data_IF_210301476778
#
_entry.id   IF_210301476778
#
_cell.length_a   1.000
_cell.length_b   1.000
_cell.length_c   1.000
_cell.angle_alpha   90.00
_cell.angle_beta   90.00
_cell.angle_gamma   90.00
#
_symmetry.space_group_name_H-M   'P 1'
#
loop_
_entity.id
_entity.type
_entity.pdbx_description
1 polymer ?
#
# COMPACT_ATOMS: atom_id res chain seq x y z
N UNK A 1 -7.25 -29.67 11.70
CA UNK A 1 -6.96 -28.99 13.02
C UNK A 1 -6.56 -27.56 13.28
N UNK A 2 -6.76 -27.67 14.62
CA UNK A 2 -6.70 -26.60 15.02
C UNK A 2 -5.65 -25.89 15.99
N UNK A 3 -4.87 -24.30 15.47
CA UNK A 3 -3.63 -24.08 16.68
C UNK A 3 -3.94 -22.62 17.21
N UNK A 4 -3.53 -22.74 18.72
CA UNK A 4 -3.71 -21.08 18.86
C UNK A 4 -2.69 -20.39 19.06
N UNK A 5 -1.39 -21.13 19.24
CA UNK A 5 -0.28 -21.11 19.53
C UNK A 5 0.60 -20.21 18.22
N UNK A 6 1.48 -19.66 18.01
CA UNK A 6 2.39 -19.57 16.86
C UNK A 6 3.29 -20.87 16.23
N UNK A 7 4.08 -21.17 17.97
CA UNK A 7 4.72 -22.74 17.99
C UNK A 7 3.83 -23.59 17.46
N UNK A 8 3.03 -23.71 18.43
CA UNK A 8 2.19 -25.21 17.26
C UNK A 8 1.63 -25.22 15.94
N UNK A 9 1.62 -24.05 15.52
CA UNK A 9 1.65 -23.99 13.80
C UNK A 9 2.88 -24.15 13.17
N UNK A 10 3.71 -23.64 13.73
CA UNK A 10 5.57 -23.98 13.03
C UNK A 10 5.69 -25.44 13.42
N UNK A 11 5.12 -26.02 14.03
CA UNK A 11 5.56 -27.49 14.12
C UNK A 11 4.52 -28.55 13.13
N UNK A 12 3.75 -28.05 12.51
CA UNK A 12 2.86 -28.61 11.33
C UNK A 12 3.41 -28.51 10.13
N UNK A 13 3.99 -29.21 9.39
CA UNK A 13 4.37 -29.26 7.58
C UNK A 13 3.45 -28.10 7.08
N UNK A 14 2.35 -28.13 6.93
CA UNK A 14 1.49 -26.95 6.01
C UNK A 14 1.05 -25.88 6.66
N UNK A 15 0.37 -26.10 8.00
CA UNK A 15 0.28 -24.72 8.37
C UNK A 15 0.97 -23.72 9.07
N UNK A 16 2.62 -24.27 9.18
CA UNK A 16 3.56 -23.21 8.94
C UNK A 16 3.95 -22.32 7.98
N UNK A 17 3.50 -22.92 6.32
CA UNK A 17 3.35 -22.39 5.06
C UNK A 17 2.70 -20.73 5.49
N UNK A 18 1.46 -21.26 6.05
CA UNK A 18 0.76 -19.61 6.23
C UNK A 18 0.96 -18.82 7.09
N UNK A 19 1.04 -17.52 6.59
CA UNK A 19 1.55 -16.41 7.52
C UNK A 19 0.67 -16.26 8.81
N UNK A 20 1.02 -16.07 10.03
CA UNK A 20 0.69 -15.64 11.06
C UNK A 20 -1.00 -14.77 11.10
N UNK A 21 -0.74 -13.53 10.38
CA UNK A 21 -1.49 -12.39 9.93
C UNK A 21 -2.40 -13.54 9.32
N UNK A 22 -2.66 -14.00 8.34
CA UNK A 22 -3.89 -14.63 8.02
C UNK A 22 -3.92 -16.12 8.69
N UNK A 23 -3.78 -16.29 9.08
CA UNK A 23 -3.86 -17.80 10.36
C UNK A 23 -4.99 -17.20 11.17
N UNK A 24 -4.41 -15.65 11.65
CA UNK A 24 -5.93 -15.47 13.07
C UNK A 24 -6.70 -14.88 12.35
N UNK A 25 -6.98 -14.48 11.12
CA UNK A 25 -7.80 -13.68 10.39
C UNK A 25 -9.47 -14.35 10.62
N UNK A 26 -9.92 -13.44 10.74
CA UNK A 26 -11.52 -14.79 11.75
C UNK A 26 -12.76 -14.62 10.13
N UNK A 27 -12.12 -14.29 8.87
CA UNK A 27 -12.76 -14.28 7.56
C UNK A 27 -11.97 -14.94 7.07
N UNK A 28 -10.60 -16.11 7.55
CA UNK A 28 -9.88 -16.91 6.80
C UNK A 28 -9.77 -18.08 7.68
N UNK A 29 -8.42 -18.39 8.58
CA UNK A 29 -8.25 -19.47 8.83
C UNK A 29 -8.80 -19.78 10.31
N UNK A 30 -8.70 -19.03 10.80
CA UNK A 30 -9.29 -18.35 12.35
C UNK A 30 -8.71 -19.71 13.08
N UNK A 31 -7.32 -19.48 13.38
CA UNK A 31 -6.46 -20.87 14.00
C UNK A 31 -6.93 -22.09 13.98
N UNK A 32 -7.73 -22.33 12.65
CA UNK A 32 -8.07 -23.56 11.74
C UNK A 32 -7.16 -24.23 10.29
N UNK A 33 -6.87 -25.22 10.24
CA UNK A 33 -6.67 -25.78 8.60
C UNK A 33 -7.25 -27.02 8.79
N UNK A 34 -8.49 -26.77 7.96
CA UNK A 34 -9.79 -27.81 7.69
C UNK A 34 -8.73 -28.99 7.09
N UNK A 35 -9.60 -30.36 7.48
CA UNK A 35 -8.45 -31.41 6.98
C UNK A 35 -9.01 -31.92 5.68
N UNK A 36 -9.77 -31.50 4.86
CA UNK A 36 -10.19 -31.39 3.23
C UNK A 36 -9.24 -30.17 2.53
N UNK A 37 -8.41 -29.57 2.85
CA UNK A 37 -7.16 -28.82 2.52
C UNK A 37 -5.81 -29.62 2.27
N UNK A 38 -5.80 -30.10 3.36
CA UNK A 38 -4.24 -30.96 3.57
C UNK A 38 -4.16 -31.70 2.01
N UNK A 39 -5.29 -32.62 1.76
CA UNK A 39 -4.52 -33.47 0.27
C UNK A 39 -4.18 -32.47 -0.64
N UNK A 40 -4.99 -31.18 -0.76
CA UNK A 40 -4.81 -30.16 -1.80
C UNK A 40 -3.54 -29.49 -1.31
N UNK A 41 -2.92 -28.98 -0.40
CA UNK A 41 -1.63 -28.91 0.00
C UNK A 41 -0.24 -29.57 -0.01
N UNK A 42 -0.48 -31.09 -0.26
CA UNK A 42 0.33 -31.92 -0.32
C UNK A 42 0.46 -33.30 -1.55
N UNK A 43 -0.55 -32.53 -2.65
CA UNK A 43 -0.70 -33.17 -3.76
C UNK A 43 0.70 -31.90 -4.76
N UNK A 44 1.09 -33.06 -5.71
CA UNK A 44 1.86 -32.60 -6.79
C UNK A 44 0.93 -31.85 -7.85
N UNK A 45 1.44 -30.97 -9.04
CA UNK A 45 0.75 -29.82 -9.77
C UNK A 45 -0.42 -30.59 -10.30
N UNK A 46 0.34 -31.26 -11.18
CA UNK A 46 -0.83 -32.75 -11.77
C UNK A 46 -1.75 -33.20 -11.38
N UNK A 47 -1.86 -33.34 -10.05
CA UNK A 47 -3.00 -34.31 -9.41
C UNK A 47 -3.83 -33.53 -8.23
N UNK A 48 -3.11 -32.15 -8.22
CA UNK A 48 -3.96 -30.67 -7.75
C UNK A 48 -5.19 -30.39 -8.49
N UNK A 49 -5.24 -30.53 -10.17
CA UNK A 49 -6.21 -30.17 -10.86
C UNK A 49 -7.48 -31.36 -10.34
N UNK A 50 -6.94 -32.38 -10.77
CA UNK A 50 -7.88 -34.17 -10.67
C UNK A 50 -8.36 -34.08 -9.24
N UNK A 51 -7.91 -33.64 -7.82
CA UNK A 51 -8.14 -33.85 -7.09
C UNK A 51 -9.71 -32.62 -6.30
N UNK A 52 -9.16 -31.20 -7.31
CA UNK A 52 -10.12 -30.85 -7.06
C UNK A 52 -11.37 -31.10 -8.09
N UNK A 53 -11.59 -31.29 -8.82
CA UNK A 53 -12.52 -31.82 -9.94
C UNK A 53 -13.20 -33.21 -9.61
N UNK A 54 -12.70 -34.08 -8.49
CA UNK A 54 -13.25 -34.97 -7.55
C UNK A 54 -13.92 -34.65 -6.53
N UNK A 55 -13.51 -33.34 -6.21
CA UNK A 55 -13.82 -32.77 -4.83
C UNK A 55 -14.84 -31.72 -4.76
N UNK A 56 -15.89 -31.14 -5.85
CA UNK A 56 -16.52 -30.20 -5.62
C UNK A 56 -17.08 -29.99 -4.73
N UNK A 57 -17.81 -30.74 -3.49
CA UNK A 57 -18.02 -30.96 -2.60
C UNK A 57 -17.63 -30.82 -1.26
N UNK A 58 -16.27 -30.86 -1.18
CA UNK A 58 -15.08 -30.50 0.03
C UNK A 58 -15.63 -29.30 0.33
N UNK A 59 -15.76 -28.18 -0.22
CA UNK A 59 -15.58 -26.87 0.00
C UNK A 59 -16.77 -25.97 0.26
N UNK A 60 -17.57 -26.44 1.44
CA UNK A 60 -19.34 -26.24 1.52
C UNK A 60 -19.22 -24.54 1.70
N UNK A 61 -18.14 -24.20 2.33
CA UNK A 61 -18.63 -22.59 2.76
C UNK A 61 -17.69 -21.52 1.62
N UNK A 62 -17.71 -20.34 1.79
CA UNK A 62 -17.17 -19.38 0.91
C UNK A 62 -15.74 -19.28 1.63
N UNK A 63 -15.39 -18.92 3.15
CA UNK A 63 -14.71 -18.67 3.68
C UNK A 63 -13.41 -20.46 3.51
N UNK A 64 -13.79 -21.31 3.56
CA UNK A 64 -13.55 -22.63 3.26
C UNK A 64 -12.44 -22.63 1.78
N UNK A 65 -13.58 -22.12 0.65
CA UNK A 65 -12.61 -21.83 -0.93
C UNK A 65 -11.65 -20.76 -0.55
N UNK A 66 -12.05 -19.74 0.05
CA UNK A 66 -10.36 -18.86 0.03
C UNK A 66 -9.46 -19.58 0.69
N UNK A 67 -9.46 -19.95 1.94
CA UNK A 67 -8.32 -20.60 2.79
C UNK A 67 -7.80 -22.32 1.66
N UNK A 68 -8.47 -22.47 1.10
CA UNK A 68 -8.06 -23.63 0.41
C UNK A 68 -7.02 -23.13 -1.17
N UNK A 69 -7.51 -22.07 -1.52
CA UNK A 69 -6.86 -20.96 -2.60
C UNK A 69 -5.56 -20.36 -2.23
N UNK A 70 -5.76 -19.43 -0.97
CA UNK A 70 -4.61 -19.14 -0.52
C UNK A 70 -3.51 -20.38 0.47
N UNK A 71 -4.27 -21.51 0.91
CA UNK A 71 -3.39 -22.36 1.27
C UNK A 71 -2.33 -23.29 -0.06
N UNK A 72 -3.12 -23.18 -1.41
CA UNK A 72 -2.73 -24.27 -2.48
C UNK A 72 -1.52 -22.71 -2.84
N UNK A 73 -1.68 -21.73 -2.78
CA UNK A 73 -1.36 -20.60 -3.70
C UNK A 73 0.25 -20.56 -2.49
N UNK A 74 0.49 -20.79 -1.24
CA UNK A 74 1.74 -21.02 0.06
C UNK A 74 2.01 -22.43 -0.40
N UNK A 75 1.57 -22.88 -0.98
CA UNK A 75 1.86 -24.41 -0.91
C UNK A 75 3.13 -25.10 -1.91
N UNK A 76 2.66 -24.36 -3.21
CA UNK A 76 2.77 -24.29 -4.58
C UNK A 76 3.25 -22.91 -5.13
N UNK A 77 4.61 -22.58 -4.60
CA UNK A 77 4.98 -21.31 -5.10
C UNK A 77 5.05 -21.25 -6.87
N UNK A 78 5.43 -22.38 -6.79
CA UNK A 78 5.93 -22.29 -8.49
C UNK A 78 4.55 -22.14 -9.73
N UNK A 79 3.27 -22.31 -9.07
CA UNK A 79 2.17 -21.93 -10.37
C UNK A 79 2.31 -20.45 -10.76
N UNK A 80 1.65 -20.92 -12.20
CA UNK A 80 1.79 -19.85 -12.70
C UNK A 80 0.33 -18.73 -12.40
N UNK A 81 0.94 -17.81 -12.51
CA UNK A 81 -0.12 -16.93 -12.19
C UNK A 81 -1.52 -17.00 -12.87
N UNK A 82 -1.66 -18.23 -14.29
CA UNK A 82 -3.15 -17.83 -15.28
C UNK A 82 -3.87 -19.30 -14.44
N UNK A 83 -2.66 -20.58 -13.71
CA UNK A 83 -3.00 -21.40 -13.28
C UNK A 83 -3.76 -20.77 -12.19
N UNK A 84 -3.30 -20.33 -10.89
CA UNK A 84 -3.65 -19.80 -9.93
C UNK A 84 -5.20 -18.81 -9.36
N UNK A 85 -5.05 -17.87 -11.67
CA UNK A 85 -6.63 -17.49 -11.61
C UNK A 85 -7.79 -18.58 -11.81
N UNK A 86 -7.41 -19.80 -12.43
CA UNK A 86 -8.33 -20.57 -13.07
C UNK A 86 -8.74 -21.54 -11.75
N UNK A 87 -7.60 -21.53 -10.68
CA UNK A 87 -8.07 -22.42 -9.10
C UNK A 87 -9.09 -21.76 -8.84
N UNK A 88 -9.11 -20.21 -9.00
CA UNK A 88 -9.95 -19.44 -7.89
C UNK A 88 -11.24 -19.69 -8.77
N UNK A 89 -11.39 -19.78 -10.30
CA UNK A 89 -12.67 -20.13 -11.01
C UNK A 89 -13.10 -20.83 -10.80
N UNK A 90 -12.29 -22.37 -10.68
CA UNK A 90 -12.78 -24.19 -10.54
C UNK A 90 -13.59 -23.85 -9.03
N UNK A 91 -12.59 -23.21 -7.99
CA UNK A 91 -13.48 -23.18 -6.50
C UNK A 91 -14.30 -22.55 -6.46
N UNK A 92 -14.91 -21.58 -7.28
CA UNK A 92 -16.35 -21.14 -7.38
C UNK A 92 -16.38 -19.96 -6.30
N UNK A 93 -15.05 -19.27 -6.25
CA UNK A 93 -14.63 -17.53 -5.93
C UNK A 93 -15.40 -16.76 -6.36
N UNK A 94 -15.73 -15.71 -5.28
CA UNK A 94 -16.71 -14.54 -6.52
C UNK A 94 -15.39 -13.77 -6.61
N UNK A 95 -15.48 -13.46 -7.76
CA UNK A 95 -14.25 -12.06 -8.13
C UNK A 95 -13.69 -11.46 -7.36
N UNK A 96 -14.43 -10.33 -6.31
CA UNK A 96 -14.28 -9.68 -5.60
C UNK A 96 -13.82 -10.17 -3.83
N UNK A 97 -14.07 -11.62 -3.68
CA UNK A 97 -13.05 -12.59 -2.68
C UNK A 97 -12.07 -12.72 -3.32
N UNK A 98 -12.13 -13.64 -4.66
CA UNK A 98 -10.56 -13.88 -5.32
C UNK A 98 -9.42 -12.67 -5.33
N UNK A 99 -9.75 -11.19 -5.45
CA UNK A 99 -9.35 -10.42 -5.42
C UNK A 99 -8.73 -9.63 -3.98
N UNK A 100 -9.76 -9.66 -3.18
CA UNK A 100 -9.60 -9.67 -1.77
C UNK A 100 -8.56 -10.87 -0.96
N UNK A 101 -8.42 -12.02 -1.12
CA UNK A 101 -7.65 -12.89 -0.72
C UNK A 101 -6.13 -12.96 -1.51
N UNK A 102 -6.34 -12.61 -2.78
CA UNK A 102 -5.11 -12.06 -3.42
C UNK A 102 -4.19 -10.49 -2.76
N UNK A 103 -5.29 -10.09 -2.62
CA UNK A 103 -4.89 -8.64 -1.80
C UNK A 103 -3.56 -9.08 -0.57
N UNK A 104 -4.40 -9.99 0.17
CA UNK A 104 -4.17 -10.80 1.53
C UNK A 104 -3.20 -11.53 1.34
N UNK A 105 -2.96 -11.44 0.15
CA UNK A 105 -1.43 -12.90 -0.25
C UNK A 105 -0.17 -12.00 -0.28
N UNK A 106 -0.41 -10.61 -0.96
CA UNK A 106 0.89 -10.30 -0.90
C UNK A 106 1.37 -10.13 -2.40
N UNK A 107 1.07 -10.98 -3.25
CA UNK A 107 1.84 -11.55 -4.53
C UNK A 107 1.92 -10.26 -5.67
N UNK A 108 2.09 -9.00 -5.77
CA UNK A 108 1.87 -8.08 -6.44
C UNK A 108 1.92 -8.38 -8.35
N UNK A 109 2.87 -9.15 -8.48
CA UNK A 109 2.41 -9.57 -9.86
C UNK A 109 1.13 -10.46 -9.95
N UNK A 110 0.58 -11.27 -9.15
CA UNK A 110 -0.52 -12.22 -9.49
C UNK A 110 -1.73 -11.25 -8.85
N UNK A 111 -1.59 -10.15 -8.14
CA UNK A 111 -2.76 -9.00 -8.18
C UNK A 111 -2.42 -7.92 -9.74
N UNK A 112 -1.28 -7.71 -9.95
CA UNK A 112 -1.01 -7.31 -11.35
C UNK A 112 -2.13 -7.97 -12.94
N UNK A 113 -1.72 -9.75 -12.40
CA UNK A 113 -2.76 -10.37 -13.91
C UNK A 113 -4.05 -10.11 -13.20
N UNK A 114 -4.35 -10.40 -11.84
CA UNK A 114 -5.79 -10.48 -11.49
C UNK A 114 -6.68 -9.02 -12.36
N UNK A 115 -5.80 -7.62 -11.63
CA UNK A 115 -6.33 -6.52 -11.93
C UNK A 115 -6.83 -6.28 -13.80
N UNK A 116 -6.14 -6.81 -14.54
CA UNK A 116 -6.14 -7.08 -16.07
C UNK A 116 -6.98 -7.74 -16.44
N UNK A 117 -7.69 -8.86 -15.61
CA UNK A 117 -9.27 -9.30 -15.95
C UNK A 117 -9.99 -8.08 -16.09
N UNK A 118 -10.25 -7.52 -15.24
CA UNK A 118 -11.50 -6.28 -14.87
C UNK A 118 -11.03 -5.09 -16.30
N UNK A 119 -12.51 -4.76 -16.77
CA UNK A 119 -12.98 -3.44 -17.11
C UNK A 119 -12.59 -2.55 -16.46
N UNK A 120 -11.99 -1.14 -16.70
CA UNK A 120 -12.11 0.23 -16.26
C UNK A 120 -13.13 -0.07 -14.93
N UNK A 121 -14.47 0.36 -15.20
CA UNK A 121 -15.51 0.43 -14.65
C UNK A 121 -15.70 -0.27 -13.37
N UNK A 122 -15.53 -1.24 -13.93
CA UNK A 122 -15.16 -3.08 -12.65
C UNK A 122 -14.32 -2.80 -11.35
N UNK A 123 -12.95 -2.21 -12.22
CA UNK A 123 -12.04 -1.90 -11.26
C UNK A 123 -12.36 -0.40 -10.31
N UNK A 124 -12.69 0.69 -11.24
CA UNK A 124 -12.92 1.51 -10.12
C UNK A 124 -14.26 1.48 -9.11
N UNK A 125 -15.29 1.00 -9.52
CA UNK A 125 -16.27 -0.12 -8.71
C UNK A 125 -15.57 -0.37 -7.48
N UNK A 126 -14.67 -1.29 -7.49
CA UNK A 126 -13.66 -2.66 -6.36
C UNK A 126 -13.05 -1.15 -5.73
N UNK A 127 -12.15 -0.54 -6.49
CA UNK A 127 -11.43 0.50 -5.61
C UNK A 127 -12.34 1.66 -4.85
N UNK A 128 -13.49 1.99 -5.28
CA UNK A 128 -14.28 2.83 -4.49
C UNK A 128 -15.02 1.90 -3.23
N UNK A 129 -14.59 0.62 -3.60
CA UNK A 129 -16.01 -0.01 -2.35
C UNK A 129 -15.35 0.32 -0.70
N UNK A 130 -16.04 0.03 0.06
CA UNK A 130 -16.05 -0.29 1.36
C UNK A 130 -15.44 1.10 1.91
N UNK A 131 -15.25 2.19 1.59
CA UNK A 131 -14.70 3.44 1.85
C UNK A 131 -13.13 3.24 1.52
N UNK A 132 -12.99 2.90 0.06
CA UNK A 132 -11.27 2.32 -0.24
C UNK A 132 -10.36 1.61 0.58
N UNK A 133 -11.28 0.58 1.37
CA UNK A 133 -11.03 -0.65 1.66
C UNK A 133 -9.75 -1.81 1.51
N UNK A 134 -9.45 -1.63 -0.05
CA UNK A 134 -8.11 -1.87 -0.75
C UNK A 134 -7.25 -1.22 -0.44
N UNK A 135 -7.12 -0.13 -0.56
CA UNK A 135 -5.77 1.01 -0.38
C UNK A 135 -5.77 0.92 1.24
N UNK A 136 -6.31 0.62 2.08
CA UNK A 136 -5.86 0.82 3.42
C UNK A 136 -5.27 -0.61 3.45
N UNK A 137 -5.75 -1.86 2.68
CA UNK A 137 -5.57 -3.19 3.04
C UNK A 137 -4.03 -3.35 2.56
N UNK A 138 -3.95 -2.58 1.17
CA UNK A 138 -2.93 -2.45 1.06
C UNK A 138 -1.85 -2.29 1.72
N UNK A 139 -1.67 -0.67 2.18
CA UNK A 139 -0.90 -0.07 3.07
C UNK A 139 -0.57 -1.13 4.05
N UNK A 140 -1.57 -1.40 4.64
CA UNK A 140 -1.05 -2.74 6.39
C UNK A 140 -0.24 -3.72 5.66
N UNK A 141 -0.51 -4.48 4.56
CA UNK A 141 0.06 -5.41 4.48
C UNK A 141 1.97 -5.07 3.15
N UNK A 142 1.59 -3.65 3.64
CA UNK A 142 3.30 -3.19 3.25
C UNK A 142 3.87 -3.51 1.55
N UNK A 143 2.42 -3.45 0.85
CA UNK A 143 2.33 -3.67 -0.35
C UNK A 143 2.39 -2.44 -1.35
N UNK A 144 3.57 -1.59 -1.45
CA UNK A 144 4.28 -0.06 -1.92
C UNK A 144 3.77 -0.50 -3.78
N UNK A 145 4.27 -1.71 -4.11
CA UNK A 145 3.57 -1.56 -5.96
C UNK A 145 2.41 -1.62 -6.16
N UNK A 146 1.09 -2.22 -5.74
CA UNK A 146 -0.19 -2.35 -5.48
C UNK A 146 -0.52 -1.04 -4.75
N UNK A 147 0.01 0.12 -3.57
CA UNK A 147 -0.35 1.11 -3.17
C UNK A 147 0.07 1.80 -4.63
N UNK A 148 1.07 2.02 -5.22
CA UNK A 148 1.37 2.94 -6.49
C UNK A 148 0.29 2.11 -7.54
N UNK A 149 0.25 1.02 -7.77
CA UNK A 149 -0.94 0.92 -8.99
C UNK A 149 -2.25 1.48 -8.79
N UNK A 150 -2.76 1.42 -7.35
CA UNK A 150 -3.85 2.15 -7.21
C UNK A 150 -4.34 3.55 -7.36
N UNK A 151 -2.61 4.40 -7.07
CA UNK A 151 -2.81 5.69 -7.32
C UNK A 151 -2.82 6.02 -8.31
N UNK A 152 -1.78 4.77 -9.54
CA UNK A 152 -1.83 5.46 -10.97
C UNK A 152 -3.29 5.23 -11.82
N UNK A 153 -4.01 4.04 -11.28
CA UNK A 153 -5.21 3.75 -12.42
C UNK A 153 -6.59 4.83 -11.48
N UNK A 154 -6.18 5.67 -10.88
CA UNK A 154 -7.08 6.53 -10.26
C UNK A 154 -7.11 7.77 -10.10
N UNK A 155 -7.91 8.81 -10.48
CA UNK A 155 -7.99 10.09 -11.06
C UNK A 155 -7.28 11.00 -10.07
N UNK A 156 -7.28 11.97 -10.36
CA UNK A 156 -6.22 12.91 -8.84
C UNK A 156 -7.66 13.14 -7.92
N UNK A 157 -8.61 13.05 -8.36
CA UNK A 157 -9.74 13.82 -7.58
C UNK A 157 -10.04 12.06 -6.49
N UNK A 158 -10.46 11.46 -7.21
CA UNK A 158 -9.86 9.28 -6.55
C UNK A 158 -9.25 9.78 -5.41
N UNK A 159 -7.48 10.04 -6.30
CA UNK A 159 -6.54 9.84 -5.16
C UNK A 159 -6.57 10.34 -4.02
N UNK A 160 -6.79 11.90 -4.03
CA UNK A 160 -7.30 12.37 -3.01
C UNK A 160 -8.67 11.91 -1.82
N UNK A 161 -9.48 11.63 -2.37
CA UNK A 161 -10.58 10.89 -1.74
C UNK A 161 -10.06 9.72 -1.07
N UNK A 162 -9.34 8.80 -1.62
CA UNK A 162 -8.71 7.31 -1.54
C UNK A 162 -7.63 7.68 -0.28
N UNK A 163 -6.53 8.42 0.00
CA UNK A 163 -5.80 8.76 0.64
C UNK A 163 -6.33 9.00 1.86
N UNK A 164 -7.67 10.50 2.07
CA UNK A 164 -7.95 10.88 3.00
C UNK A 164 -9.12 10.14 3.74
N UNK A 165 -9.56 8.99 2.99
CA UNK A 165 -10.41 7.81 3.70
C UNK A 165 -9.61 7.78 5.34
N UNK A 166 -11.24 7.67 6.13
CA UNK A 166 -11.23 7.15 7.10
C UNK A 166 -9.95 8.04 8.07
N UNK A 167 -9.84 9.14 7.94
CA UNK A 167 -9.03 9.95 8.50
C UNK A 167 -7.55 9.51 8.53
N UNK A 168 -7.05 9.53 6.77
CA UNK A 168 -6.16 9.02 6.67
C UNK A 168 -5.61 7.43 6.60
N UNK A 169 -6.59 6.69 6.99
CA UNK A 169 -6.59 5.35 7.92
C UNK A 169 -5.14 4.27 7.06
N UNK A 170 -4.97 4.70 5.79
CA UNK A 170 -3.84 3.71 5.04
C UNK A 170 -2.53 4.33 5.61
N UNK A 171 -2.42 5.75 5.25
CA UNK A 171 -1.24 6.46 6.28
C UNK A 171 -1.35 6.07 7.29
N UNK A 172 -1.97 5.70 8.60
CA UNK A 172 -2.01 5.27 9.76
C UNK A 172 -1.68 3.73 10.27
N UNK A 173 -1.94 3.21 9.23
CA UNK A 173 -1.66 1.75 9.24
C UNK A 173 -0.30 1.50 8.32
N UNK A 174 0.02 2.12 7.77
CA UNK A 174 1.50 2.09 7.24
C UNK A 174 2.46 2.14 8.34
N UNK A 175 2.07 2.76 8.93
CA UNK A 175 3.20 3.76 10.15
C UNK A 175 2.94 2.57 11.14
N UNK A 176 1.66 2.35 11.58
CA UNK A 176 1.63 1.56 12.93
C UNK A 176 2.55 0.16 12.32
N UNK A 177 2.67 0.01 11.41
CA UNK A 177 3.17 -1.32 10.63
C UNK A 177 4.78 -1.77 10.70
N UNK A 178 5.37 -0.24 10.49
CA UNK A 178 6.60 0.22 9.98
C UNK A 178 6.72 0.02 8.33
N UNK A 179 5.90 0.02 7.45
CA UNK A 179 6.29 0.42 6.33
C UNK A 179 6.47 1.57 5.83
N UNK A 180 8.00 1.72 5.69
CA UNK A 180 8.53 2.96 5.56
C UNK A 180 8.42 3.49 4.43
N UNK A 181 8.33 2.63 3.31
CA UNK A 181 8.33 3.08 1.97
C UNK A 181 6.62 3.61 1.72
N UNK A 182 5.95 3.02 1.92
CA UNK A 182 4.74 3.16 1.54
C UNK A 182 4.42 4.41 2.60
N UNK A 183 4.81 4.95 3.80
CA UNK A 183 4.77 5.70 4.28
C UNK A 183 5.57 7.00 3.96
N UNK A 184 6.75 7.03 3.57
CA UNK A 184 7.22 8.19 2.45
C UNK A 184 6.61 8.43 1.19
N UNK A 185 5.78 7.23 0.78
CA UNK A 185 5.28 7.80 -0.52
C UNK A 185 3.83 8.41 -0.37
N UNK A 186 3.34 7.82 1.06
CA UNK A 186 1.79 8.75 0.94
C UNK A 186 2.43 9.98 1.66
N UNK A 187 4.09 10.34 2.49
CA UNK A 187 4.24 11.62 2.71
C UNK A 187 4.46 12.66 1.40
N UNK A 188 4.78 12.57 0.18
CA UNK A 188 4.61 13.06 -0.61
C UNK A 188 3.49 14.03 -1.31
N UNK A 189 2.80 13.23 -0.54
CA UNK A 189 1.03 13.83 -1.35
C UNK A 189 0.77 15.45 -0.01
N UNK A 190 0.89 16.65 -0.35
CA UNK A 190 0.81 17.38 0.64
C UNK A 190 -0.41 17.57 1.98
N UNK A 191 -1.76 16.58 1.82
CA UNK A 191 -2.80 16.53 2.98
C UNK A 191 -2.35 15.65 3.67
N UNK A 192 -1.41 14.68 3.26
CA UNK A 192 -0.76 13.48 4.09
C UNK A 192 0.00 14.47 5.15
N UNK A 193 1.25 14.63 4.62
CA UNK A 193 2.30 15.82 5.11
C UNK A 193 1.74 16.51 6.29
N UNK A 194 0.77 17.12 6.18
CA UNK A 194 -0.09 18.05 6.90
C UNK A 194 -0.46 17.81 7.98
N UNK A 195 -1.38 16.49 7.25
CA UNK A 195 -2.54 15.38 8.67
C UNK A 195 -0.69 15.15 9.98
N UNK A 196 0.37 14.50 9.13
CA UNK A 196 1.37 14.14 10.19
C UNK A 196 1.90 15.04 10.43
N UNK A 197 2.44 16.12 10.15
CA UNK A 197 3.30 17.45 11.15
C UNK A 197 2.23 18.05 12.41
N UNK A 198 0.62 17.87 11.96
CA UNK A 198 0.11 18.04 13.33
C UNK A 198 -0.08 16.79 14.73
N UNK A 199 0.86 16.20 14.00
CA UNK A 199 0.45 14.88 14.89
C UNK A 199 2.06 14.34 14.86
N UNK A 200 2.79 15.41 15.30
CA UNK A 200 4.18 15.75 15.51
C UNK A 200 4.79 14.20 16.49
N UNK A 201 4.29 13.98 17.18
CA UNK A 201 4.32 13.08 18.43
C UNK A 201 3.99 11.64 17.90
N UNK A 202 3.16 11.45 17.03
CA UNK A 202 2.96 10.49 16.54
C UNK A 202 3.76 9.80 15.31
N UNK A 203 3.59 11.23 14.99
CA UNK A 203 4.60 10.91 13.39
C UNK A 203 6.08 11.47 13.26
N UNK A 204 6.51 12.59 13.98
CA UNK A 204 7.57 13.23 13.51
C UNK A 204 8.98 12.16 13.50
N UNK A 205 9.14 10.82 14.13
CA UNK A 205 10.13 9.81 13.46
C UNK A 205 9.78 9.57 11.91
N UNK A 206 8.99 9.91 11.11
CA UNK A 206 8.99 9.66 10.10
C UNK A 206 9.33 10.60 9.06
N UNK A 207 8.33 11.92 9.50
CA UNK A 207 8.18 13.12 8.82
C UNK A 207 9.59 13.64 8.94
N UNK A 208 10.63 13.34 9.63
CA UNK A 208 12.09 14.25 9.70
C UNK A 208 12.80 14.12 8.71
N UNK A 209 13.02 12.23 8.47
CA UNK A 209 14.11 11.66 7.99
C UNK A 209 13.18 11.68 6.34
N UNK A 210 12.19 12.12 6.32
CA UNK A 210 11.42 12.25 4.91
C UNK A 210 11.51 13.68 4.35
N UNK A 211 11.59 14.77 5.33
CA UNK A 211 12.27 16.04 4.96
C UNK A 211 13.61 16.34 4.54
N UNK A 212 14.87 15.44 4.98
CA UNK A 212 15.76 15.50 5.10
C UNK A 212 16.01 14.65 3.37
N UNK A 213 15.58 13.38 3.73
CA UNK A 213 15.97 12.83 2.24
C UNK A 213 15.39 14.29 0.88
N UNK A 214 14.26 14.60 1.34
CA UNK A 214 13.55 15.22 0.16
C UNK A 214 14.02 16.67 -0.28
N UNK A 215 15.17 17.30 1.04
CA UNK A 215 15.78 18.51 0.69
C UNK A 215 17.14 17.72 -0.39
N UNK A 216 17.88 17.02 0.41
CA UNK A 216 18.81 15.91 -0.20
C UNK A 216 18.64 15.81 -1.96
N UNK A 217 17.73 15.11 -2.21
CA UNK A 217 16.88 15.00 -3.71
C UNK A 217 17.10 16.66 -4.09
N UNK A 218 16.31 17.58 -3.40
CA UNK A 218 16.19 19.18 -4.92
C UNK A 218 17.82 19.70 -4.71
N UNK A 219 18.36 19.51 -3.44
CA UNK A 219 19.80 19.99 -3.93
C UNK A 219 20.18 19.41 -5.00
N UNK A 220 20.56 18.22 -4.96
CA UNK A 220 20.90 17.34 -5.83
C UNK A 220 20.50 17.80 -7.81
N UNK A 221 19.11 17.78 -7.38
CA UNK A 221 18.74 18.40 -8.82
C UNK A 221 18.68 19.56 -9.37
N UNK A 222 18.61 20.47 -8.42
CA UNK A 222 19.41 22.08 -8.40
C UNK A 222 21.05 22.21 -8.70
N UNK A 223 21.75 21.45 -8.27
CA UNK A 223 23.16 21.54 -8.67
C UNK A 223 23.38 20.84 -10.11
N UNK A 224 22.39 19.82 -10.52
CA UNK A 224 22.34 18.88 -11.85
C UNK A 224 22.08 20.58 -12.95
N UNK A 225 21.20 21.39 -12.54
CA UNK A 225 20.85 22.00 -13.55
C UNK A 225 21.70 23.02 -13.85
N UNK A 226 22.32 23.61 -12.62
CA UNK A 226 23.16 24.93 -12.92
C UNK A 226 24.13 23.85 -13.48
N UNK A 227 24.66 22.77 -13.14
CA UNK A 227 26.22 22.39 -13.97
C UNK A 227 26.02 22.22 -15.34
N UNK A 228 24.22 22.14 -15.94
CA UNK A 228 24.66 21.84 -17.32
C UNK A 228 24.17 24.00 -17.85
N UNK A 229 23.63 24.44 -17.01
CA UNK A 229 23.53 26.12 -17.40
C UNK A 229 23.35 26.42 -16.41
N UNK A 230 24.70 27.93 -15.98
CA UNK A 230 24.67 28.55 -15.16
C UNK A 230 23.74 29.80 -14.96
N UNK A 231 22.51 30.25 -15.97
CA UNK A 231 21.84 30.89 -16.10
C UNK A 231 20.21 30.54 -15.50
N UNK A 232 20.42 28.97 -16.01
CA UNK A 232 19.01 28.11 -15.64
C UNK A 232 18.43 28.49 -14.30
N UNK A 233 17.42 28.37 -13.75
CA UNK A 233 16.41 28.64 -12.88
C UNK A 233 16.00 27.19 -12.34
N UNK A 234 16.22 26.57 -11.55
CA UNK A 234 15.28 25.36 -10.99
C UNK A 234 14.18 25.96 -10.36
N UNK A 235 12.95 25.24 -11.01
CA UNK A 235 11.34 24.92 -10.03
C UNK A 235 11.10 23.68 -10.13
N UNK A 236 10.51 23.48 -9.25
CA UNK A 236 9.38 22.33 -9.21
C UNK A 236 8.73 21.97 -10.14
N UNK A 237 8.61 20.70 -9.78
CA UNK A 237 7.98 19.53 -11.25
C UNK A 237 6.77 20.03 -11.11
N UNK A 238 5.96 20.60 -9.79
CA UNK A 238 4.30 20.18 -10.25
C UNK A 238 3.70 21.20 -8.84
N UNK A 239 2.76 21.56 -9.03
CA UNK A 239 2.02 22.56 -8.15
C UNK A 239 1.73 22.18 -6.40
N UNK A 240 1.59 20.34 -6.82
CA UNK A 240 1.99 19.69 -4.97
C UNK A 240 2.83 19.53 -5.06
N UNK A 241 4.14 19.41 -5.91
CA UNK A 241 5.74 19.75 -5.20
C UNK A 241 5.74 20.46 -4.33
N UNK A 242 5.22 21.98 -5.39
CA UNK A 242 5.75 23.39 -4.72
C UNK A 242 4.62 23.69 -3.27
N UNK A 243 3.62 22.52 -2.82
CA UNK A 243 2.83 22.96 -1.81
C UNK A 243 3.41 22.21 -0.91
N UNK A 244 4.10 21.30 -1.36
CA UNK A 244 4.65 20.04 0.17
C UNK A 244 5.91 20.75 0.19
N UNK A 245 6.50 21.32 -0.76
CA UNK A 245 7.44 21.66 -0.41
C UNK A 245 7.55 22.92 0.60
N UNK A 246 6.60 23.98 0.35
CA UNK A 246 5.73 25.20 1.39
C UNK A 246 5.37 24.81 2.38
N UNK A 247 4.72 23.51 2.74
CA UNK A 247 4.57 22.79 3.92
C UNK A 247 5.83 22.59 4.82
N UNK A 248 6.81 21.57 4.23
CA UNK A 248 8.37 21.98 4.59
C UNK A 248 8.95 22.94 5.18
N UNK A 249 9.13 24.04 4.19
CA UNK A 249 9.39 25.83 5.13
C UNK A 249 8.73 25.51 6.38
N UNK A 250 7.32 25.33 6.43
CA UNK A 250 6.74 25.52 7.62
C UNK A 250 6.46 24.73 9.13
N UNK A 251 7.05 23.08 8.79
CA UNK A 251 7.43 22.38 9.71
C UNK A 251 9.12 23.07 10.26
N UNK A 252 9.92 23.12 9.22
CA UNK A 252 11.41 23.75 9.41
C UNK A 252 11.11 25.47 10.28
N UNK A 253 10.90 26.14 10.06
CA UNK A 253 10.56 26.82 10.91
C UNK A 253 9.82 26.81 12.32
N UNK A 254 9.03 25.72 12.82
CA UNK A 254 8.44 25.25 13.96
C UNK A 254 9.16 25.17 14.62
N UNK A 255 10.33 24.10 14.01
CA UNK A 255 11.33 23.23 14.57
C UNK A 255 12.18 24.38 15.67
N UNK A 256 12.23 25.62 14.73
CA UNK A 256 13.46 27.00 15.83
C UNK A 256 14.19 26.38 15.60
N UNK A 257 15.01 25.69 14.64
CA UNK A 257 16.87 25.45 15.07
C UNK A 257 17.56 26.28 13.79
N UNK A 258 18.13 27.11 14.45
CA UNK A 258 18.98 27.73 13.63
C UNK A 258 20.16 27.02 12.48
N UNK A 259 20.25 25.88 12.40
CA UNK A 259 20.98 24.98 11.63
C UNK A 259 20.13 24.82 10.19
N UNK A 260 18.29 25.19 10.33
CA UNK A 260 17.74 25.21 9.23
C UNK A 260 17.74 26.05 8.49
N UNK A 261 18.20 26.39 8.51
CA UNK A 261 17.92 28.47 7.93
C UNK A 261 18.57 28.13 6.36
N UNK A 262 19.32 27.45 6.00
CA UNK A 262 19.91 27.12 5.22
C UNK A 262 18.66 26.86 4.18
N UNK A 263 18.00 25.26 4.45
CA UNK A 263 17.09 24.79 4.27
C UNK A 263 15.83 25.57 4.11
N UNK A 264 15.77 26.78 4.14
CA UNK A 264 14.58 27.54 4.50
C UNK A 264 14.68 28.13 3.23
N UNK A 265 15.88 28.35 3.36
CA UNK A 265 16.28 29.70 2.08
C UNK A 265 16.62 28.75 0.75
N UNK A 266 17.06 27.91 0.96
CA UNK A 266 17.50 26.71 -0.09
C UNK A 266 15.51 26.22 -1.34
N UNK A 267 14.51 26.42 -0.27
CA UNK A 267 13.28 26.23 -0.63
C UNK A 267 12.55 27.38 -1.18
N UNK A 268 12.65 28.63 -0.71
CA UNK A 268 12.41 30.02 -0.91
C UNK A 268 13.26 30.07 -2.06
N UNK A 269 14.25 29.98 -3.02
CA UNK A 269 14.52 30.61 -4.16
C UNK A 269 13.63 29.50 -5.05
N UNK A 270 13.23 28.89 -4.40
CA UNK A 270 12.54 27.90 -6.00
C UNK A 270 11.24 28.77 -5.98
N UNK A 271 10.95 29.30 -7.71
CA UNK A 271 10.22 30.11 -8.00
C UNK A 271 8.52 29.83 -7.60
N UNK A 272 8.42 28.57 -7.72
CA UNK A 272 7.17 28.12 -7.08
C UNK A 272 6.85 27.72 -5.93
N UNK A 273 7.50 27.94 -5.34
CA UNK A 273 7.82 27.76 -3.76
C UNK A 273 7.11 28.62 -3.24
N UNK A 274 8.50 30.12 -3.40
CA UNK A 274 8.16 31.34 -3.44
C UNK A 274 7.04 32.18 -3.77
N UNK A 275 6.22 31.94 -4.74
CA UNK A 275 5.04 32.44 -5.06
C UNK A 275 3.85 32.10 -3.73
N UNK A 276 4.07 30.57 -3.51
CA UNK A 276 3.18 30.30 -2.73
C UNK A 276 3.49 31.08 -0.90
N UNK A 277 4.40 31.15 -0.78
CA UNK A 277 4.63 32.22 0.08
C UNK A 277 4.18 33.36 0.62
N UNK A 278 3.32 33.56 -0.54
CA UNK A 278 2.92 35.53 -1.14
C UNK A 278 1.55 35.22 -1.19
N UNK A 279 1.24 34.22 -0.86
CA UNK A 279 -0.30 33.85 -1.37
C UNK A 279 -0.69 32.74 -0.26
N UNK A 280 -2.19 33.23 0.07
CA UNK A 280 -2.58 31.73 0.82
C UNK A 280 -2.97 30.47 -0.13
N UNK A 281 -2.44 29.23 1.07
CA UNK A 281 -2.18 27.82 0.47
C UNK A 281 -3.21 27.21 0.47
N UNK A 282 -4.16 27.57 1.79
CA UNK A 282 -5.29 27.01 2.68
C UNK A 282 -5.97 27.69 2.09
N UNK A 283 -7.52 27.48 1.87
CA UNK A 283 -8.78 27.99 1.76
C UNK A 283 -9.35 28.80 2.97
N UNK A 284 -9.63 29.70 3.10
CA UNK A 284 -10.27 30.46 4.42
C UNK A 284 -8.97 30.34 6.20
N UNK A 285 -7.65 29.86 5.77
CA UNK A 285 -6.74 29.82 6.15
C UNK A 285 -5.70 30.69 6.29
N UNK A 286 -5.11 31.88 7.56
CA UNK A 286 -3.79 32.23 7.00
C UNK A 286 -2.96 31.49 6.99
N UNK A 287 -1.41 31.56 6.35
CA UNK A 287 -0.40 30.93 6.38
C UNK A 287 0.17 31.17 7.69
N UNK A 288 -0.35 30.73 8.44
CA UNK A 288 0.74 30.68 9.92
C UNK A 288 2.22 29.68 9.69
#
# INVERSE_FOLDING_TARGET
MRFNTGTERMAHPQARLIPWALWKSSNLFYHTLHDAILPLMQANDVDLINLLEQSPSLLQSSQLKKCAWLAIAFSHPDLSNETLAFLGIKLAIKQNDLFDVALKWGKAHFLNHVFTNYSDNELQAMIAADDYSVFSTAAFYGQLEIVNRLLEVSSPAEQQAMIAADDYYAFRLAALNDHLEIVNRLLSFPAVFVYAERHEHEYGEYVYPFINDKLTVLRAQKAAVEQGNPDAVFDTADVEEAKLCFYVIRNLIRRNNPALLDDIRLLLEIPAVKALAHTAVTPQAPNE
#
